data_IF_943755394642
#
_entry.id   IF_943755394642
#
_cell.length_a   1.000
_cell.length_b   1.000
_cell.length_c   1.000
_cell.angle_alpha   90.00
_cell.angle_beta   90.00
_cell.angle_gamma   90.00
#
_symmetry.space_group_name_H-M   'P 1'
#
loop_
_entity.id
_entity.type
_entity.pdbx_description
1 polymer ?
#
# COMPACT_ATOMS: atom_id res chain seq x y z
N UNK A 1 -10.24 -16.59 -9.85
CA UNK A 1 -8.88 -15.80 -8.90
C UNK A 1 -8.93 -14.57 -9.30
N UNK A 2 -9.19 -13.64 -8.37
CA UNK A 2 -8.58 -12.35 -8.08
C UNK A 2 -7.09 -12.76 -8.00
N UNK A 3 -6.08 -11.98 -8.91
CA UNK A 3 -4.74 -12.20 -8.84
C UNK A 3 -4.06 -10.31 -8.73
N UNK A 4 -3.66 -10.01 -7.49
CA UNK A 4 -3.18 -8.86 -6.72
C UNK A 4 -1.81 -8.92 -7.26
N UNK A 5 -1.66 -7.57 -8.67
CA UNK A 5 -0.27 -7.65 -9.07
C UNK A 5 0.29 -6.66 -8.81
N UNK A 6 1.47 -7.02 -7.97
CA UNK A 6 2.78 -5.75 -7.37
C UNK A 6 3.60 -5.20 -8.72
N UNK A 7 3.16 -4.08 -8.91
CA UNK A 7 3.88 -2.91 -9.84
C UNK A 7 5.30 -2.46 -9.00
N UNK A 8 5.42 -2.17 -7.60
CA UNK A 8 6.98 -2.12 -6.97
C UNK A 8 6.64 -2.61 -5.87
N UNK A 9 8.04 -3.03 -5.57
CA UNK A 9 8.40 -4.13 -4.37
C UNK A 9 8.40 -5.74 -3.94
N UNK A 10 8.56 -5.81 -2.90
CA UNK A 10 8.83 -7.49 -2.67
C UNK A 10 8.14 -8.61 -1.91
N UNK A 11 6.81 -9.16 -3.13
CA UNK A 11 6.25 -10.03 -2.89
C UNK A 11 6.41 -10.40 -1.14
N UNK A 12 7.62 -11.42 -1.30
CA UNK A 12 7.98 -12.31 -0.21
C UNK A 12 7.98 -11.27 1.47
N UNK A 13 8.55 -10.16 1.00
CA UNK A 13 8.91 -9.26 2.00
C UNK A 13 7.52 -8.27 2.59
N UNK A 14 6.56 -8.11 1.38
CA UNK A 14 5.64 -6.84 1.32
C UNK A 14 4.90 -7.18 2.55
N UNK A 15 4.52 -6.44 3.46
CA UNK A 15 3.51 -6.21 4.85
C UNK A 15 3.85 -7.19 5.81
N UNK A 16 5.25 -6.73 5.74
CA UNK A 16 6.16 -7.98 6.98
C UNK A 16 6.11 -7.11 8.05
N UNK A 17 6.13 -6.20 8.12
CA UNK A 17 7.04 -5.04 9.07
C UNK A 17 5.50 -4.31 9.24
N UNK A 18 5.41 -4.20 11.17
CA UNK A 18 3.96 -3.12 11.77
C UNK A 18 3.74 -2.17 11.16
N UNK A 19 4.45 -1.27 10.62
CA UNK A 19 4.85 0.36 9.95
C UNK A 19 4.68 0.31 8.62
N UNK A 20 4.47 -1.11 7.83
CA UNK A 20 4.44 -1.10 6.25
C UNK A 20 3.11 -1.18 5.81
N UNK A 21 2.89 -0.75 4.71
CA UNK A 21 2.10 -0.34 4.04
C UNK A 21 2.27 -0.65 2.30
N UNK A 22 0.90 -1.37 2.03
CA UNK A 22 0.98 -1.41 0.49
C UNK A 22 -0.53 -0.10 0.02
N UNK A 23 0.07 0.19 -1.22
CA UNK A 23 -1.38 1.03 -1.74
C UNK A 23 -1.09 1.01 -3.25
N UNK A 24 -2.60 1.28 -3.55
CA UNK A 24 -2.35 1.32 -5.10
C UNK A 24 -1.43 2.34 -5.92
N UNK A 25 -1.76 2.15 -6.90
CA UNK A 25 -1.03 2.75 -8.51
C UNK A 25 -1.53 3.96 -8.47
N UNK A 26 -2.85 4.32 -8.47
CA UNK A 26 -3.65 5.65 -8.44
C UNK A 26 -3.58 6.44 -7.22
N UNK A 27 -3.21 5.45 -5.62
CA UNK A 27 -3.31 6.34 -4.73
C UNK A 27 -1.71 7.13 -4.36
N UNK A 28 -0.75 6.12 -5.20
CA UNK A 28 0.85 6.21 -5.04
C UNK A 28 0.99 7.35 -5.86
N UNK A 29 -0.15 7.43 -7.24
CA UNK A 29 0.45 8.42 -8.09
C UNK A 29 -0.05 9.96 -7.61
N UNK A 30 -1.52 9.81 -6.64
CA UNK A 30 -2.08 11.10 -6.10
C UNK A 30 -0.88 11.87 -5.14
N UNK A 31 -0.20 11.21 -4.38
CA UNK A 31 0.81 11.53 -3.29
C UNK A 31 2.04 12.22 -3.77
N UNK A 32 2.85 10.66 -4.63
CA UNK A 32 4.14 11.38 -5.21
C UNK A 32 3.95 11.93 -6.47
N UNK A 33 2.97 12.30 -7.32
CA UNK A 33 3.16 12.07 -8.92
C UNK A 33 3.63 10.74 -9.91
N UNK A 34 4.24 11.45 -10.25
CA UNK A 34 5.18 10.38 -11.13
C UNK A 34 6.80 10.06 -10.35
N UNK A 35 6.91 10.04 -9.14
CA UNK A 35 7.88 9.65 -8.36
C UNK A 35 7.73 8.29 -7.64
N UNK A 36 8.51 7.29 -7.91
CA UNK A 36 8.73 5.51 -6.74
C UNK A 36 8.31 6.06 -5.62
N UNK A 37 6.74 5.28 -5.53
CA UNK A 37 6.58 5.54 -4.31
C UNK A 37 7.10 4.46 -2.69
N UNK A 38 8.01 3.35 -3.50
CA UNK A 38 8.34 2.94 -2.41
C UNK A 38 9.32 2.87 -1.14
N UNK A 39 9.44 2.80 -0.39
CA UNK A 39 10.31 3.06 0.88
C UNK A 39 9.88 4.50 1.42
N UNK A 40 8.91 5.21 0.52
CA UNK A 40 8.32 6.61 1.09
C UNK A 40 8.13 6.65 2.01
N UNK A 41 7.42 7.73 3.40
CA UNK A 41 7.13 7.70 4.30
C UNK A 41 5.57 8.88 3.94
N UNK A 42 4.56 7.87 4.37
CA UNK A 42 3.30 8.65 4.73
C UNK A 42 2.55 8.75 6.48
N UNK A 43 2.63 10.13 6.38
CA UNK A 43 2.18 10.28 7.97
C UNK A 43 0.43 10.54 7.93
N UNK A 44 0.20 9.79 8.93
CA UNK A 44 -1.91 10.08 9.29
C UNK A 44 -1.84 10.72 10.23
N UNK A 45 -2.84 11.11 10.09
CA UNK A 45 -2.71 12.69 11.41
C UNK A 45 -2.97 12.11 12.71
N UNK A 46 -2.89 10.91 13.29
CA UNK A 46 -2.73 10.34 14.80
C UNK A 46 -0.96 10.26 14.84
N UNK A 47 -0.41 10.88 13.96
CA UNK A 47 1.17 11.08 14.23
C UNK A 47 1.86 9.66 13.97
N UNK A 48 1.80 8.68 13.67
CA UNK A 48 1.76 7.35 12.84
C UNK A 48 2.43 7.73 12.05
N UNK A 49 3.68 6.88 11.82
CA UNK A 49 4.58 6.93 10.17
C UNK A 49 4.64 5.92 9.87
N UNK A 50 4.12 5.49 8.28
CA UNK A 50 4.19 4.39 7.78
C UNK A 50 5.35 4.41 6.72
N UNK A 51 5.70 3.00 6.00
CA UNK A 51 6.79 3.07 5.16
C UNK A 51 5.78 1.97 3.80
N UNK A 52 5.64 2.64 2.45
CA UNK A 52 5.77 2.13 1.33
C UNK A 52 6.37 0.60 1.20
N UNK A 53 6.00 -0.54 1.80
CA UNK A 53 6.66 -1.62 0.92
C UNK A 53 6.28 -1.91 0.26
N UNK A 54 4.77 -1.72 -0.73
CA UNK A 54 4.71 -2.21 -2.02
C UNK A 54 3.20 -1.35 -2.30
N UNK A 55 3.58 -1.17 -3.93
CA UNK A 55 2.67 -0.60 -5.10
C UNK A 55 1.95 -1.42 -5.74
N UNK A 56 0.26 -1.88 -5.60
CA UNK A 56 -0.24 -2.79 -6.11
C UNK A 56 -0.96 -2.06 -7.64
N UNK A 57 -1.68 -2.96 -8.40
CA UNK A 57 -2.05 -2.35 -9.54
C UNK A 57 -3.33 -1.84 -9.09
N UNK A 58 -4.12 -0.91 -9.72
CA UNK A 58 -5.41 -0.66 -9.37
C UNK A 58 -6.48 -1.70 -9.39
N UNK A 59 -7.52 -1.78 -8.84
CA UNK A 59 -8.58 -3.19 -8.88
C UNK A 59 -9.71 -2.41 -10.09
N UNK A 60 -9.52 -3.37 -10.86
CA UNK A 60 -11.18 -2.88 -11.71
C UNK A 60 -12.08 -2.37 -11.55
N UNK A 61 -12.37 -1.28 -11.75
CA UNK A 61 -13.53 -0.43 -11.81
C UNK A 61 -14.91 -1.27 -10.82
N UNK A 62 -14.90 -2.54 -11.72
CA UNK A 62 -16.25 -3.12 -11.66
C UNK A 62 -16.02 -3.91 -10.12
N UNK A 63 -15.08 -3.91 -9.25
CA UNK A 63 -14.37 -4.79 -7.89
C UNK A 63 -15.24 -4.67 -7.03
N UNK A 64 -16.24 -4.55 -6.44
CA UNK A 64 -17.06 -4.78 -4.96
C UNK A 64 -15.78 -3.98 -4.06
N UNK A 65 -14.13 -4.48 -4.10
CA UNK A 65 -13.65 -4.46 -2.91
C UNK A 65 -12.66 -3.39 -4.24
N UNK A 66 -12.38 -2.07 -3.65
CA UNK A 66 -11.08 -1.36 -4.36
C UNK A 66 -10.33 -0.45 -3.29
N UNK A 67 -9.82 -1.16 -2.43
CA UNK A 67 -8.58 -0.72 -1.36
C UNK A 67 -7.84 0.10 -1.95
N UNK A 68 -7.40 1.63 -1.73
CA UNK A 68 -6.38 2.25 -1.91
C UNK A 68 -5.13 2.27 -0.94
N UNK A 69 -5.08 1.83 -0.06
CA UNK A 69 -4.30 1.42 1.05
C UNK A 69 -4.65 -0.14 2.01
N UNK A 70 -3.92 -0.93 1.41
CA UNK A 70 -3.72 -2.13 2.46
C UNK A 70 -3.04 -2.01 3.82
N UNK A 71 -2.84 -2.67 5.09
CA UNK A 71 -2.11 -3.02 6.41
C UNK A 71 -1.93 -4.40 6.35
N UNK A 72 -0.99 -4.46 7.22
CA UNK A 72 -1.10 -6.06 7.91
C UNK A 72 -1.87 -5.93 9.29
N UNK A 73 -2.52 -7.32 9.47
CA UNK A 73 -3.67 -7.50 10.18
C UNK A 73 -3.09 -7.29 11.60
N UNK A 74 -2.03 -7.55 11.98
CA UNK A 74 -1.56 -7.70 13.35
C UNK A 74 -1.00 -6.24 14.26
N UNK A 75 -1.64 -5.50 13.49
CA UNK A 75 -1.59 -3.93 13.89
C UNK A 75 -2.87 -3.73 15.09
N UNK A 76 -4.12 -4.60 15.03
CA UNK A 76 -5.21 -4.47 15.20
C UNK A 76 -5.52 -4.49 16.82
N UNK A 77 -4.03 -5.00 17.41
CA UNK A 77 -3.84 -5.61 19.07
C UNK A 77 -3.11 -4.76 19.95
N UNK A 78 -3.00 -3.34 19.58
CA UNK A 78 -2.45 -1.74 20.18
C UNK A 78 -2.95 -0.63 20.93
#
# INVERSE_FOLDING_TARGET
MYNVILVDGNRENILSEPYSIAVSQSFAKKLFGDEPALGKLIKENNQDIYFISGVFEDFPSTSYLSPEIVTPIYRTYY
#
